data_IF_081882575954
#
_entry.id   IF_081882575954
#
_cell.length_a   1.000
_cell.length_b   1.000
_cell.length_c   1.000
_cell.angle_alpha   90.00
_cell.angle_beta   90.00
_cell.angle_gamma   90.00
#
_symmetry.space_group_name_H-M   'P 1'
#
loop_
_entity.id
_entity.type
_entity.pdbx_description
1 polymer ?
#
# COMPACT_ATOMS: atom_id res chain seq x y z
N UNK A 1 6.63 17.06 -8.10
CA UNK A 1 6.59 15.47 -8.71
C UNK A 1 8.28 15.54 -8.96
N UNK A 2 9.15 16.13 -9.69
CA UNK A 2 10.64 15.87 -9.70
C UNK A 2 11.67 15.78 -7.98
N UNK A 3 11.18 16.75 -7.39
CA UNK A 3 11.52 16.82 -6.62
C UNK A 3 11.42 15.74 -5.25
N UNK A 4 9.92 14.81 -5.32
CA UNK A 4 9.56 14.48 -4.15
C UNK A 4 9.90 12.50 -5.10
N UNK A 5 10.38 12.72 -6.60
CA UNK A 5 10.31 11.64 -6.88
C UNK A 5 12.27 11.33 -6.57
N UNK A 6 13.45 12.56 -6.59
CA UNK A 6 14.16 12.89 -6.33
C UNK A 6 14.85 12.30 -4.58
N UNK A 7 13.82 12.91 -3.99
CA UNK A 7 14.14 13.00 -2.52
C UNK A 7 13.39 11.04 -2.00
N UNK A 8 12.34 10.99 -2.51
CA UNK A 8 12.52 8.75 -2.54
C UNK A 8 13.84 8.22 -2.73
N UNK A 9 14.20 8.04 -4.17
CA UNK A 9 15.63 7.56 -4.63
C UNK A 9 16.42 8.33 -3.25
N UNK A 10 16.76 9.22 -3.31
CA UNK A 10 17.92 9.54 -2.26
C UNK A 10 17.62 9.38 -0.73
N UNK A 11 16.64 9.40 -0.42
CA UNK A 11 16.08 8.33 0.74
C UNK A 11 16.37 6.97 1.22
N UNK A 12 15.80 6.40 0.02
CA UNK A 12 16.07 5.28 -0.11
C UNK A 12 17.37 4.38 0.05
N UNK A 13 18.03 5.18 -0.79
CA UNK A 13 19.64 5.39 -0.66
C UNK A 13 20.43 5.07 0.37
N UNK A 14 20.22 6.64 1.69
CA UNK A 14 20.45 6.34 2.40
C UNK A 14 19.68 5.24 3.66
N UNK A 15 18.53 4.97 3.44
CA UNK A 15 18.17 4.18 4.34
C UNK A 15 18.68 2.00 3.95
N UNK A 16 19.06 2.36 2.75
CA UNK A 16 20.17 1.29 2.30
C UNK A 16 21.51 0.59 2.87
N UNK A 17 22.19 2.19 2.98
CA UNK A 17 23.59 1.94 3.88
C UNK A 17 23.33 2.39 4.92
N UNK A 18 22.29 2.69 5.81
CA UNK A 18 21.95 3.10 7.03
C UNK A 18 20.92 1.46 7.66
N UNK A 19 21.01 0.90 6.95
CA UNK A 19 20.26 -0.84 7.24
C UNK A 19 21.00 -1.80 7.80
N UNK A 20 22.58 -1.20 7.83
CA UNK A 20 23.09 -2.64 8.56
C UNK A 20 23.52 -1.84 10.09
N UNK A 21 23.47 -0.71 10.71
CA UNK A 21 23.44 0.11 11.97
C UNK A 21 22.38 0.06 12.35
N UNK A 22 21.26 0.08 11.60
CA UNK A 22 19.39 -0.03 12.03
C UNK A 22 19.55 -1.29 12.83
N UNK A 23 19.92 -3.00 12.04
CA UNK A 23 20.19 -3.87 12.74
C UNK A 23 21.07 -3.88 13.61
N UNK A 24 21.85 -3.21 14.08
CA UNK A 24 22.44 -2.72 15.54
C UNK A 24 21.69 -2.67 16.90
N UNK A 25 21.18 -1.15 16.02
CA UNK A 25 19.89 -0.52 17.15
C UNK A 25 18.58 -1.40 17.48
N UNK A 26 18.25 -2.28 16.26
CA UNK A 26 16.95 -3.02 16.36
C UNK A 26 16.76 -3.07 17.91
N UNK A 27 17.31 -3.25 18.87
CA UNK A 27 17.00 -3.55 20.60
C UNK A 27 16.71 -2.31 21.06
N UNK A 28 16.68 -1.02 20.55
CA UNK A 28 16.60 0.03 21.65
C UNK A 28 14.33 0.54 20.37
N UNK A 29 14.26 -0.43 19.96
CA UNK A 29 12.73 -0.44 19.16
C UNK A 29 12.03 -1.69 19.54
N UNK A 30 11.51 -1.80 20.73
CA UNK A 30 10.65 -3.12 21.54
C UNK A 30 9.16 -2.94 20.65
N UNK A 31 8.66 -3.86 21.02
CA UNK A 31 7.29 -4.14 20.19
C UNK A 31 6.25 -3.06 20.27
N UNK A 32 6.11 -2.92 21.41
CA UNK A 32 5.32 -1.35 22.53
C UNK A 32 5.78 0.25 21.46
N UNK A 33 7.02 -0.31 20.74
CA UNK A 33 7.29 1.35 19.91
C UNK A 33 6.99 1.31 18.25
N UNK A 34 7.25 0.06 17.64
CA UNK A 34 6.14 -0.49 16.52
C UNK A 34 5.13 -0.47 16.50
N UNK A 35 4.29 -0.66 17.92
CA UNK A 35 2.78 -0.73 17.61
C UNK A 35 1.86 0.83 18.14
N UNK A 36 3.17 1.67 18.67
CA UNK A 36 2.30 2.74 19.22
C UNK A 36 2.54 3.42 17.65
N UNK A 37 3.59 3.97 16.49
CA UNK A 37 3.88 4.03 15.72
C UNK A 37 2.88 3.74 14.46
N UNK A 38 2.31 2.68 14.35
CA UNK A 38 1.67 1.91 13.39
C UNK A 38 0.05 2.67 13.82
N UNK A 39 -0.31 2.68 15.14
CA UNK A 39 -1.76 3.11 15.77
C UNK A 39 -1.62 5.04 14.88
N UNK A 40 -0.87 5.13 15.47
CA UNK A 40 -0.64 7.27 14.57
C UNK A 40 -0.73 7.02 13.35
N UNK A 41 -0.18 6.10 12.75
CA UNK A 41 -0.24 6.28 11.59
C UNK A 41 -1.60 6.14 11.05
N UNK A 42 -2.17 5.13 11.62
CA UNK A 42 -3.59 4.44 11.49
C UNK A 42 -4.27 5.64 11.81
N UNK A 43 -4.18 6.51 12.84
CA UNK A 43 -4.91 7.66 13.28
C UNK A 43 -4.94 8.75 12.31
N UNK A 44 -3.88 8.85 11.93
CA UNK A 44 -3.64 9.70 11.13
C UNK A 44 -4.08 9.67 9.58
N UNK A 45 -4.30 8.50 9.10
CA UNK A 45 -5.43 7.90 8.17
C UNK A 45 -6.58 8.44 8.17
N UNK A 46 -6.85 7.98 9.43
CA UNK A 46 -8.49 8.21 9.61
C UNK A 46 -9.14 9.31 8.67
N UNK A 47 -8.28 10.67 8.98
CA UNK A 47 -9.13 12.01 8.53
C UNK A 47 -9.14 11.62 6.83
N UNK A 48 -7.91 11.31 6.05
CA UNK A 48 -8.38 10.71 4.71
C UNK A 48 -9.32 9.57 4.17
N UNK A 49 -9.61 8.79 5.48
CA UNK A 49 -10.28 8.28 4.73
C UNK A 49 -12.50 8.86 5.19
N UNK A 50 -12.38 9.98 6.27
CA UNK A 50 -13.25 10.58 6.30
C UNK A 50 -13.69 11.34 4.96
N UNK A 51 -12.66 11.99 4.81
CA UNK A 51 -12.57 12.59 3.29
C UNK A 51 -13.22 12.10 2.60
N UNK A 52 -12.27 10.83 1.91
CA UNK A 52 -13.14 9.65 0.94
C UNK A 52 -14.52 9.69 1.01
N UNK A 53 -14.94 8.90 2.43
CA UNK A 53 -16.67 9.08 2.67
C UNK A 53 -17.26 10.45 2.58
N UNK A 54 -16.95 11.17 2.49
CA UNK A 54 -17.93 12.36 2.39
C UNK A 54 -17.93 12.94 0.51
N UNK A 55 -16.68 12.24 0.04
CA UNK A 55 -16.88 12.18 -1.38
C UNK A 55 -15.38 12.99 -2.19
N UNK A 56 -14.81 13.16 -0.89
CA UNK A 56 -13.30 13.56 -1.67
C UNK A 56 -12.64 15.04 -0.95
N UNK A 57 -11.73 15.47 -1.29
CA UNK A 57 -10.91 16.64 -0.84
C UNK A 57 -12.00 17.48 -2.29
N UNK A 58 -12.70 18.84 -1.73
CA UNK A 58 -13.34 19.82 -2.42
C UNK A 58 -14.50 19.14 -3.10
N UNK A 59 -15.37 18.65 -2.97
CA UNK A 59 -16.37 17.92 -3.56
C UNK A 59 -17.49 18.67 -3.95
N UNK A 60 -17.99 19.28 -4.38
CA UNK A 60 -19.41 19.68 -4.24
C UNK A 60 -20.43 19.43 -3.45
N UNK A 61 -20.43 18.04 -3.63
CA UNK A 61 -21.19 16.96 -2.80
C UNK A 61 -20.70 16.50 -1.63
N UNK A 62 -20.26 17.29 -1.03
CA UNK A 62 -19.07 16.87 0.19
C UNK A 62 -20.48 16.60 1.16
N UNK A 63 -20.17 15.12 1.98
CA UNK A 63 -21.25 15.03 2.92
C UNK A 63 -22.63 14.78 2.27
N UNK A 64 -22.76 14.83 0.80
CA UNK A 64 -23.97 13.99 0.34
C UNK A 64 -24.55 13.18 1.22
N UNK A 65 -26.08 12.32 1.28
CA UNK A 65 -26.46 11.61 2.16
C UNK A 65 -26.51 10.13 1.22
N UNK A 66 -26.19 10.63 -0.28
CA UNK A 66 -25.84 9.55 -1.19
C UNK A 66 -24.59 8.60 -0.94
N UNK A 67 -23.47 9.85 -1.06
CA UNK A 67 -22.01 9.40 -0.71
C UNK A 67 -22.02 8.63 1.03
N UNK A 68 -22.58 9.35 1.89
CA UNK A 68 -22.85 8.87 3.06
C UNK A 68 -23.41 7.02 2.91
N UNK A 69 -24.48 7.22 2.32
CA UNK A 69 -25.15 5.75 2.38
C UNK A 69 -24.31 4.85 1.40
N UNK A 70 -23.63 5.21 0.20
CA UNK A 70 -22.47 4.02 -0.82
C UNK A 70 -21.33 3.71 0.36
N UNK A 71 -20.71 4.81 1.21
CA UNK A 71 -19.84 4.27 2.37
C UNK A 71 -20.09 3.25 3.44
N UNK A 72 -21.21 3.77 3.94
CA UNK A 72 -22.09 2.64 4.97
C UNK A 72 -22.37 1.55 4.25
N UNK A 73 -22.93 1.76 2.88
CA UNK A 73 -22.95 0.07 2.30
C UNK A 73 -21.44 -0.87 2.29
N UNK A 74 -20.73 0.25 1.82
CA UNK A 74 -19.18 -0.93 1.70
C UNK A 74 -18.49 -0.84 2.88
N UNK A 75 -18.81 -0.50 3.86
CA UNK A 75 -18.25 -1.00 5.24
C UNK A 75 -19.73 -2.20 5.99
N UNK A 76 -20.56 -1.99 5.56
CA UNK A 76 -21.51 -3.14 6.06
C UNK A 76 -21.32 -4.55 5.16
N UNK A 77 -20.79 -4.50 3.52
CA UNK A 77 -20.53 -5.27 3.18
C UNK A 77 -18.98 -6.05 3.63
N UNK A 78 -18.23 -4.68 4.04
CA UNK A 78 -16.70 -6.01 4.49
C UNK A 78 -17.20 -6.67 5.49
N UNK A 79 -17.62 -5.96 6.42
CA UNK A 79 -18.24 -6.37 8.06
C UNK A 79 -18.52 -7.73 7.74
N UNK A 80 -19.63 -7.71 7.21
CA UNK A 80 -20.63 -8.99 6.91
C UNK A 80 -19.72 -9.93 6.25
N UNK A 81 -18.83 -9.53 4.92
CA UNK A 81 -18.00 -10.58 4.33
C UNK A 81 -17.06 -11.15 5.55
N UNK A 82 -16.31 -10.44 6.06
CA UNK A 82 -15.06 -10.79 7.60
C UNK A 82 -16.01 -11.99 8.37
N UNK A 83 -17.36 -11.54 8.57
CA UNK A 83 -18.03 -12.28 9.61
C UNK A 83 -18.47 -13.59 9.45
N UNK A 84 -19.53 -13.89 7.98
CA UNK A 84 -19.82 -14.66 7.75
C UNK A 84 -19.08 -15.53 6.42
N UNK A 85 -18.27 -15.05 5.47
CA UNK A 85 -17.59 -15.36 4.33
C UNK A 85 -16.40 -16.62 5.28
N UNK A 86 -16.13 -17.78 4.87
CA UNK A 86 -15.27 -18.17 5.13
C UNK A 86 -13.76 -18.49 4.10
N UNK A 87 -12.99 -18.42 4.31
CA UNK A 87 -11.59 -19.19 3.41
C UNK A 87 -11.07 -17.86 2.53
N UNK A 88 -11.16 -18.31 1.61
CA UNK A 88 -10.53 -17.46 0.66
C UNK A 88 -11.62 -15.62 0.66
N UNK A 89 -12.61 -16.09 0.36
CA UNK A 89 -14.06 -14.72 0.39
C UNK A 89 -13.96 -14.13 1.08
N UNK A 90 -13.56 -14.22 2.84
CA UNK A 90 -13.06 -13.84 3.85
C UNK A 90 -11.69 -13.17 4.20
N UNK A 91 -11.15 -13.55 3.16
CA UNK A 91 -9.43 -12.73 3.01
C UNK A 91 -9.24 -11.68 2.01
N UNK A 92 -10.31 -11.70 0.80
CA UNK A 92 -11.00 -10.76 0.25
C UNK A 92 -11.59 -9.75 0.64
N UNK A 93 -12.47 -10.06 1.64
CA UNK A 93 -13.67 -9.04 2.40
C UNK A 93 -13.35 -7.51 1.93
N UNK A 94 -12.25 -6.82 1.79
CA UNK A 94 -12.41 -5.48 1.31
C UNK A 94 -12.31 -5.53 -0.44
N UNK A 95 -12.08 -6.27 -1.13
CA UNK A 95 -12.02 -6.22 -2.67
C UNK A 95 -13.74 -6.68 -2.87
N UNK A 96 -14.46 -7.36 -2.10
CA UNK A 96 -15.85 -7.85 -1.96
C UNK A 96 -16.17 -6.73 -1.61
N UNK A 97 -16.01 -5.67 -0.84
CA UNK A 97 -16.79 -4.41 -0.48
C UNK A 97 -16.71 -3.17 -1.44
N UNK A 98 -15.01 -2.96 -2.23
CA UNK A 98 -14.92 -2.14 -3.29
C UNK A 98 -15.50 -2.80 -4.60
N UNK A 99 -15.68 -3.80 -4.93
CA UNK A 99 -16.20 -4.35 -5.98
C UNK A 99 -18.10 -4.23 -6.06
N UNK A 100 -18.63 -4.61 -4.74
CA UNK A 100 -19.93 -4.49 -4.53
C UNK A 100 -20.50 -2.95 -4.46
N UNK A 101 -19.57 -2.19 -4.05
CA UNK A 101 -19.76 -0.42 -3.58
C UNK A 101 -19.79 -0.01 -5.14
N UNK A 102 -18.63 -0.59 -6.11
CA UNK A 102 -18.40 0.14 -7.27
C UNK A 102 -19.60 -0.23 -8.07
N UNK A 103 -19.95 -1.10 -8.01
CA UNK A 103 -21.26 -1.92 -8.70
C UNK A 103 -22.53 -0.68 -8.59
N UNK A 104 -22.95 -0.34 -6.96
CA UNK A 104 -23.90 0.11 -6.80
C UNK A 104 -23.69 1.15 -7.34
N UNK A 105 -22.08 2.24 -6.88
CA UNK A 105 -22.07 3.65 -7.34
C UNK A 105 -22.36 3.65 -9.28
N UNK A 106 -22.13 2.30 -9.88
CA UNK A 106 -22.20 2.46 -11.16
C UNK A 106 -24.15 2.55 -11.35
N UNK A 107 -24.84 2.30 -10.62
CA UNK A 107 -26.48 2.57 -10.78
C UNK A 107 -26.76 3.60 -10.08
N UNK A 108 -25.90 4.26 -9.41
CA UNK A 108 -26.13 5.74 -8.93
C UNK A 108 -25.73 6.66 -9.78
N UNK A 109 -25.19 6.26 -11.14
CA UNK A 109 -24.43 6.98 -11.74
C UNK A 109 -23.00 8.27 -11.68
N UNK A 110 -22.44 7.44 -10.60
CA UNK A 110 -21.23 7.93 -9.76
C UNK A 110 -19.96 7.72 -11.05
N UNK A 111 -20.04 6.21 -11.94
CA UNK A 111 -18.97 5.66 -12.62
C UNK A 111 -18.66 6.21 -14.09
N UNK A 112 -17.30 6.77 -14.51
CA UNK A 112 -17.35 7.11 -15.36
C UNK A 112 -16.57 5.94 -16.39
N UNK A 113 -17.49 4.99 -17.13
CA UNK A 113 -16.62 3.64 -17.90
C UNK A 113 -15.73 4.31 -18.95
N UNK A 114 -15.79 5.63 -19.49
CA UNK A 114 -15.26 5.98 -20.52
C UNK A 114 -13.75 5.71 -20.67
N UNK A 115 -12.75 5.59 -18.93
CA UNK A 115 -11.78 5.58 -18.73
C UNK A 115 -11.72 4.35 -19.23
N UNK A 116 -12.59 3.40 -18.70
CA UNK A 116 -11.17 2.06 -19.39
C UNK A 116 -11.79 2.10 -20.93
N UNK A 117 -12.73 2.20 -21.40
CA UNK A 117 -12.67 2.42 -22.78
C UNK A 117 -11.54 3.31 -23.63
N UNK A 118 -10.96 4.04 -23.17
CA UNK A 118 -10.02 4.99 -23.62
C UNK A 118 -8.78 4.50 -23.62
N UNK A 119 -8.37 3.28 -22.29
CA UNK A 119 -7.22 3.28 -22.00
C UNK A 119 -6.76 2.09 -22.59
N UNK A 120 -5.53 2.80 -22.84
CA UNK A 120 -4.97 1.31 -24.02
C UNK A 120 -4.95 -0.36 -22.94
N UNK A 121 -4.51 -1.01 -24.46
CA UNK A 121 -4.69 -2.46 -23.75
C UNK A 121 -2.77 -2.77 -23.20
N UNK A 122 -2.03 -2.23 -24.14
CA UNK A 122 -0.83 -1.98 -23.21
C UNK A 122 -0.43 -0.91 -23.16
N UNK A 123 0.74 -0.71 -21.88
CA UNK A 123 1.73 0.44 -22.17
C UNK A 123 2.81 -0.14 -21.33
N UNK A 124 3.92 0.64 -21.59
CA UNK A 124 5.54 0.52 -20.89
C UNK A 124 5.50 1.53 -20.17
N UNK A 125 5.94 1.33 -18.75
CA UNK A 125 6.18 2.12 -17.76
C UNK A 125 7.47 3.18 -18.38
N UNK A 126 7.46 4.15 -18.78
CA UNK A 126 8.65 4.82 -19.26
C UNK A 126 9.36 5.54 -17.82
N UNK A 127 10.74 5.02 -17.45
CA UNK A 127 11.51 5.46 -16.42
C UNK A 127 11.67 7.43 -16.42
N UNK A 128 11.67 8.04 -15.57
CA UNK A 128 11.41 9.63 -15.73
C UNK A 128 10.44 10.09 -16.24
N UNK A 129 9.14 9.68 -16.39
CA UNK A 129 8.21 10.26 -17.23
C UNK A 129 7.33 11.57 -16.66
N UNK A 130 7.72 11.94 -15.53
CA UNK A 130 7.45 13.66 -15.01
C UNK A 130 9.00 14.13 -15.17
N UNK A 131 9.95 13.60 -15.97
CA UNK A 131 11.32 14.32 -15.88
C UNK A 131 12.20 13.98 -14.74
N UNK A 132 13.47 14.39 -14.71
CA UNK A 132 14.71 14.14 -14.28
C UNK A 132 14.58 14.45 -12.82
N UNK A 133 15.06 12.97 -11.62
CA UNK A 133 14.42 13.87 -10.42
C UNK A 133 15.61 15.28 -10.13
N UNK A 134 14.94 15.55 -9.08
CA UNK A 134 15.77 16.97 -8.20
C UNK A 134 15.91 16.90 -6.89
N UNK A 135 17.06 16.63 -6.25
CA UNK A 135 17.45 16.64 -5.39
C UNK A 135 17.98 18.00 -4.33
N UNK A 136 16.43 18.17 -3.71
CA UNK A 136 16.71 19.04 -3.00
C UNK A 136 16.54 18.89 -1.21
N UNK A 137 17.46 18.71 -0.32
CA UNK A 137 17.54 18.94 0.55
C UNK A 137 16.75 18.55 1.99
N UNK A 138 15.65 19.73 2.07
CA UNK A 138 14.89 19.44 2.79
C UNK A 138 14.12 18.54 2.49
N UNK A 139 13.68 18.19 1.31
CA UNK A 139 12.70 17.17 1.09
C UNK A 139 13.26 15.62 1.38
N UNK A 140 14.81 15.58 0.94
CA UNK A 140 14.96 14.50 1.22
C UNK A 140 15.56 13.98 2.82
N UNK A 141 15.60 15.59 3.48
CA UNK A 141 15.63 14.96 5.16
C UNK A 141 14.24 14.56 5.45
N UNK A 142 12.77 15.24 5.27
CA UNK A 142 11.70 14.67 5.32
C UNK A 142 11.62 13.19 4.96
N UNK A 143 11.97 12.76 3.28
CA UNK A 143 11.54 11.47 3.29
C UNK A 143 12.36 10.31 3.66
N UNK A 144 13.51 10.91 4.12
CA UNK A 144 14.26 10.32 5.27
C UNK A 144 13.84 9.65 6.41
N UNK A 145 13.09 10.82 7.07
CA UNK A 145 12.04 10.18 8.18
C UNK A 145 10.89 9.35 7.78
N UNK A 146 10.06 9.79 6.73
CA UNK A 146 9.41 9.18 6.29
C UNK A 146 10.00 7.61 6.35
N UNK A 147 11.26 7.51 5.37
CA UNK A 147 11.49 5.84 5.13
C UNK A 147 11.80 5.23 6.46
N UNK A 148 12.23 5.99 7.43
CA UNK A 148 13.13 5.54 9.09
C UNK A 148 11.70 4.76 9.61
N UNK A 149 10.35 5.54 9.52
CA UNK A 149 9.20 4.75 9.99
C UNK A 149 8.78 4.01 9.04
N UNK A 150 8.77 3.51 8.34
CA UNK A 150 9.21 2.48 6.98
C UNK A 150 9.43 1.45 7.53
N UNK A 151 10.75 1.46 7.60
CA UNK A 151 11.95 0.46 8.13
C UNK A 151 11.33 0.00 9.41
N UNK A 152 10.95 0.44 10.51
CA UNK A 152 10.28 0.20 12.18
C UNK A 152 8.90 -0.61 11.49
N UNK A 153 8.00 -0.22 10.70
CA UNK A 153 7.06 -1.18 10.75
C UNK A 153 6.96 -2.31 9.80
N UNK A 154 8.14 -2.19 8.87
CA UNK A 154 8.55 -3.54 8.38
C UNK A 154 9.56 -4.84 9.05
N UNK A 155 9.88 -3.99 10.11
CA UNK A 155 10.59 -4.67 11.10
C UNK A 155 9.73 -5.70 11.93
N UNK A 156 8.52 -5.22 12.06
CA UNK A 156 7.46 -5.59 13.06
C UNK A 156 6.40 -6.82 12.11
N UNK A 157 6.62 -6.66 10.70
CA UNK A 157 6.25 -7.19 9.64
C UNK A 157 7.40 -8.84 9.62
N UNK A 158 8.27 -8.26 9.61
CA UNK A 158 8.94 -9.36 9.27
C UNK A 158 9.14 -10.60 10.54
N UNK A 159 9.05 -9.86 11.81
CA UNK A 159 9.33 -10.82 13.19
C UNK A 159 7.83 -11.70 13.24
N UNK A 160 6.58 -10.69 12.48
CA UNK A 160 5.38 -11.43 12.57
C UNK A 160 5.16 -12.41 11.58
N UNK A 161 5.39 -12.15 10.74
CA UNK A 161 5.71 -13.64 9.28
C UNK A 161 6.74 -14.48 10.04
N UNK A 162 7.60 -14.62 10.97
CA UNK A 162 8.67 -15.28 11.38
C UNK A 162 8.60 -15.57 12.53
N UNK A 163 7.23 -15.59 12.89
CA UNK A 163 6.28 -15.97 14.06
C UNK A 163 5.31 -16.99 13.38
N UNK A 164 4.66 -17.09 12.42
CA UNK A 164 3.67 -17.08 11.24
C UNK A 164 4.42 -18.66 11.01
N UNK A 165 5.47 -18.39 10.02
CA UNK A 165 6.63 -19.36 9.57
C UNK A 165 7.12 -20.00 10.77
N UNK A 166 7.07 -19.84 11.71
CA UNK A 166 7.90 -20.97 12.74
C UNK A 166 9.36 -20.88 12.52
N UNK A 167 10.07 -19.55 12.09
CA UNK A 167 11.34 -19.65 11.72
C UNK A 167 12.22 -18.04 12.42
N UNK A 168 12.97 -18.73 13.20
CA UNK A 168 13.78 -17.41 14.16
C UNK A 168 14.28 -16.47 12.55
N UNK A 169 13.67 -15.15 12.88
CA UNK A 169 14.21 -13.93 12.30
C UNK A 169 15.50 -13.46 13.00
N UNK A 170 16.60 -13.03 12.54
CA UNK A 170 17.63 -12.88 12.42
C UNK A 170 18.08 -11.27 12.26
N UNK A 171 18.64 -10.34 13.27
CA UNK A 171 19.38 -8.97 12.32
C UNK A 171 19.44 -9.54 11.04
N UNK A 172 20.47 -10.12 10.82
CA UNK A 172 21.27 -10.21 9.66
C UNK A 172 19.77 -9.99 8.39
N UNK A 173 18.72 -11.31 8.86
CA UNK A 173 17.21 -11.25 7.82
C UNK A 173 16.80 -9.87 7.64
N UNK A 174 16.60 -9.35 8.70
CA UNK A 174 16.04 -7.76 9.05
C UNK A 174 16.60 -6.91 7.85
N UNK A 175 18.33 -7.23 8.26
CA UNK A 175 19.00 -5.56 6.99
C UNK A 175 18.50 -6.64 5.81
N UNK A 176 18.86 -7.63 5.78
CA UNK A 176 18.44 -7.94 3.85
C UNK A 176 16.97 -7.67 3.93
N UNK A 177 15.97 -7.76 4.76
CA UNK A 177 14.44 -7.17 4.50
C UNK A 177 14.44 -5.48 3.65
N UNK A 178 15.31 -4.99 4.74
CA UNK A 178 15.42 -3.07 4.43
C UNK A 178 15.96 -2.86 3.43
N UNK A 179 16.93 -4.07 2.91
CA UNK A 179 17.58 -3.45 1.91
C UNK A 179 17.07 -3.52 0.83
N UNK A 180 16.17 -4.90 0.61
CA UNK A 180 15.13 -5.07 -0.17
C UNK A 180 14.15 -4.16 -0.86
N UNK A 181 13.75 -3.64 0.19
CA UNK A 181 12.71 -2.12 0.17
C UNK A 181 13.16 -1.06 -0.42
N UNK A 182 14.52 -0.90 0.15
CA UNK A 182 15.18 0.21 -0.17
C UNK A 182 15.80 0.30 -1.84
N UNK A 183 15.74 -1.21 -2.29
CA UNK A 183 16.15 -1.18 -3.78
C UNK A 183 14.94 -1.04 -4.31
N UNK A 184 13.55 -1.84 -3.83
CA UNK A 184 12.53 -1.61 -4.69
C UNK A 184 12.14 0.06 -4.53
N UNK A 185 12.13 0.68 -3.47
CA UNK A 185 12.17 1.84 -3.67
C UNK A 185 12.85 2.91 -4.57
N UNK A 186 13.74 2.75 -4.43
CA UNK A 186 14.93 3.47 -5.36
C UNK A 186 14.15 3.15 -7.08
N UNK A 187 13.89 2.12 -7.20
CA UNK A 187 13.10 1.25 -8.39
C UNK A 187 12.01 2.03 -8.63
N UNK A 188 10.94 2.00 -7.75
CA UNK A 188 9.87 2.80 -7.56
C UNK A 188 10.08 4.53 -7.44
N UNK A 189 11.08 5.22 -7.37
CA UNK A 189 11.10 6.86 -7.82
C UNK A 189 11.96 6.64 -9.25
N UNK A 190 12.70 5.73 -9.55
CA UNK A 190 12.79 6.08 -11.05
C UNK A 190 11.91 6.15 -11.91
N UNK A 191 10.74 4.47 -11.54
CA UNK A 191 9.73 4.32 -12.09
C UNK A 191 8.37 5.19 -11.98
N UNK A 192 8.58 6.25 -11.32
CA UNK A 192 7.53 7.38 -10.39
C UNK A 192 6.46 6.76 -9.60
N UNK A 193 6.73 5.96 -8.84
CA UNK A 193 6.71 5.81 -7.69
C UNK A 193 6.22 6.09 -6.89
N UNK A 194 5.91 5.33 -5.13
CA UNK A 194 5.60 5.76 -4.12
C UNK A 194 6.66 4.98 -2.98
N UNK A 195 7.38 5.23 -1.92
CA UNK A 195 7.91 4.59 -1.19
C UNK A 195 7.19 2.88 -0.89
N UNK A 196 7.76 1.88 -0.91
CA UNK A 196 7.63 0.36 -0.66
C UNK A 196 7.66 0.40 0.88
N UNK A 197 6.69 -0.09 1.24
CA UNK A 197 6.60 -1.17 3.04
C UNK A 197 6.36 -2.33 2.91
N UNK A 198 6.51 -3.34 3.40
CA UNK A 198 6.08 -5.13 3.57
C UNK A 198 4.65 -5.06 4.22
N UNK A 199 3.81 -5.79 3.38
CA UNK A 199 2.27 -5.63 3.74
C UNK A 199 1.67 -6.22 4.64
N UNK A 200 1.12 -5.40 6.16
CA UNK A 200 1.06 -6.25 7.35
C UNK A 200 -0.11 -7.55 7.11
N UNK A 201 -1.16 -7.47 6.28
CA UNK A 201 -2.58 -7.44 5.63
C UNK A 201 -2.20 -9.24 5.16
N UNK A 202 -1.01 -9.40 4.55
CA UNK A 202 -0.11 -10.68 4.20
C UNK A 202 0.04 -11.66 5.10
N UNK A 203 0.02 -11.33 6.61
CA UNK A 203 0.12 -11.52 7.55
C UNK A 203 -1.00 -12.92 8.04
N UNK A 204 -2.00 -11.89 8.03
CA UNK A 204 -3.38 -12.46 8.51
C UNK A 204 -3.73 -13.92 7.23
N UNK A 205 -3.46 -12.96 5.95
CA UNK A 205 -3.74 -14.52 4.83
C UNK A 205 -2.77 -15.68 4.97
N UNK A 206 -1.27 -15.25 5.76
CA UNK A 206 -0.65 -16.54 6.04
C UNK A 206 -0.82 -17.07 6.78
N UNK A 207 -1.37 -16.45 7.79
CA UNK A 207 -2.36 -17.55 9.26
C UNK A 207 -3.08 -18.19 9.00
N UNK A 208 -4.16 -17.81 8.15
CA UNK A 208 -5.69 -18.53 7.48
C UNK A 208 -5.14 -19.62 5.99
N UNK A 209 -4.32 -19.38 5.65
CA UNK A 209 -4.40 -20.46 4.59
C UNK A 209 -3.38 -21.32 4.90
N UNK A 210 -2.51 -21.20 5.49
CA UNK A 210 -0.98 -22.03 6.17
C UNK A 210 0.18 -22.61 4.69
N UNK A 211 -0.66 -21.83 3.54
CA UNK A 211 0.48 -21.53 2.48
C UNK A 211 1.97 -20.71 2.83
N UNK A 212 2.32 -21.11 3.54
CA UNK A 212 4.43 -20.83 3.50
C UNK A 212 5.35 -20.51 2.39
N UNK A 213 4.61 -21.00 1.52
CA UNK A 213 5.43 -21.20 0.25
C UNK A 213 6.06 -19.57 -0.07
N UNK A 214 7.39 -19.26 -0.43
CA UNK A 214 7.50 -18.17 -1.16
C UNK A 214 7.65 -17.97 -2.76
N UNK A 215 7.42 -19.26 -3.08
CA UNK A 215 7.08 -18.57 -4.73
C UNK A 215 5.43 -18.25 -4.96
N UNK A 216 4.75 -18.16 -3.86
CA UNK A 216 3.49 -18.09 -3.52
C UNK A 216 3.90 -16.40 -4.11
N UNK A 217 4.52 -15.83 -3.07
CA UNK A 217 4.97 -14.35 -3.25
C UNK A 217 5.26 -13.94 -4.46
N UNK A 218 6.09 -15.02 -5.58
CA UNK A 218 6.49 -14.60 -6.63
C UNK A 218 5.84 -14.63 -7.87
N UNK A 219 5.18 -15.57 -7.44
CA UNK A 219 4.11 -15.92 -8.43
C UNK A 219 2.79 -14.62 -8.67
N UNK A 220 2.65 -13.96 -7.51
CA UNK A 220 1.78 -12.43 -6.61
C UNK A 220 2.68 -11.51 -7.66
N UNK A 221 3.73 -11.45 -7.46
CA UNK A 221 4.88 -10.42 -8.33
C UNK A 221 4.47 -10.24 -9.66
N UNK A 222 4.67 -11.68 -10.47
CA UNK A 222 4.47 -11.66 -12.11
C UNK A 222 3.22 -11.09 -12.52
N UNK A 223 2.47 -11.47 -11.70
CA UNK A 223 0.74 -10.96 -11.65
C UNK A 223 0.75 -9.55 -11.71
N UNK A 224 1.21 -9.22 -10.69
CA UNK A 224 0.92 -7.68 -10.14
C UNK A 224 1.70 -6.80 -11.70
N UNK A 225 3.04 -7.53 -12.35
CA UNK A 225 3.77 -6.50 -13.00
C UNK A 225 2.99 -6.99 -14.11
N UNK A 226 2.78 -8.05 -14.84
CA UNK A 226 2.18 -8.22 -15.84
C UNK A 226 0.52 -7.08 -15.80
N UNK A 227 -0.34 -6.84 -14.76
CA UNK A 227 -1.25 -6.34 -14.67
C UNK A 227 -0.82 -4.99 -15.02
N UNK A 228 0.34 -4.57 -14.25
CA UNK A 228 0.95 -3.03 -13.97
C UNK A 228 0.88 -2.82 -15.75
N UNK A 229 1.31 -3.84 -17.15
CA UNK A 229 1.43 -3.51 -17.87
C UNK A 229 0.19 -3.09 -18.63
N UNK A 230 -0.97 -3.47 -18.47
CA UNK A 230 -2.28 -3.35 -18.48
C UNK A 230 -2.69 -1.95 -18.00
N UNK A 231 -3.05 -0.84 -18.81
CA UNK A 231 -3.59 0.37 -18.87
C UNK A 231 -5.04 0.24 -17.56
N UNK A 232 -5.57 -0.78 -18.64
CA UNK A 232 -7.25 -0.71 -18.31
C UNK A 232 -7.65 -1.44 -16.94
N UNK A 233 -6.18 -2.38 -15.95
CA UNK A 233 -6.62 -2.33 -14.48
C UNK A 233 -6.50 -0.93 -14.28
N UNK A 234 -5.77 0.16 -14.33
CA UNK A 234 -5.06 0.81 -13.63
C UNK A 234 -6.39 1.68 -13.64
N UNK A 235 -7.10 1.62 -15.07
CA UNK A 235 -8.77 2.48 -14.92
C UNK A 235 -9.84 2.09 -14.64
N UNK A 236 -9.29 0.56 -14.32
CA UNK A 236 -10.49 -0.04 -12.97
C UNK A 236 -10.64 0.56 -11.66
N UNK A 237 -9.04 0.61 -11.18
CA UNK A 237 -8.88 1.02 -10.34
C UNK A 237 -9.51 2.58 -10.00
N UNK A 238 -9.54 3.86 -11.10
CA UNK A 238 -9.61 5.42 -11.22
C UNK A 238 -10.93 5.13 -10.90
N UNK A 239 -11.67 4.34 -11.36
CA UNK A 239 -13.41 4.31 -11.91
C UNK A 239 -14.39 4.57 -10.85
N UNK A 240 -13.45 4.12 -9.35
CA UNK A 240 -13.73 3.39 -8.26
C UNK A 240 -14.45 4.79 -7.61
N UNK A 241 -15.30 5.32 -7.02
CA UNK A 241 -15.65 6.29 -6.50
C UNK A 241 -15.09 6.73 -5.32
N UNK A 242 -14.85 7.78 -4.51
CA UNK A 242 -14.38 8.16 -3.53
C UNK A 242 -14.91 7.61 -2.29
N UNK A 243 -16.30 7.77 -2.40
CA UNK A 243 -16.83 7.26 -1.15
C UNK A 243 -17.10 5.48 -0.68
N UNK A 244 -16.65 4.54 -1.94
CA UNK A 244 -15.97 3.50 -1.85
C UNK A 244 -15.16 3.09 -1.66
#
# INVERSE_FOLDING_TARGET
MQTAYGSIIAAAIIVLIIAPLYGKILRFFPTVVTGTVVTMIGLSLVNVGVTSIGGGSGAKDFGSIENLLLAAFVMIVILLSNKFLKGFFQAISVLNGIVLGTIVAAFMGKVDFSLIQNAKWISFIHPFNFGFPKFDLGSIFMMTFVMLVVMIESTATFLGIGRVCEKEITQKDIVRGIRAEGIATILGGIFNSFPYTTFNQNLGLLALSKVKSRFVVVASGIILVSLGLIPKFAALATIIPQPV
#
